data_IF_849331977031
#
_entry.id   IF_849331977031
#
_cell.length_a   1.000
_cell.length_b   1.000
_cell.length_c   1.000
_cell.angle_alpha   90.00
_cell.angle_beta   90.00
_cell.angle_gamma   90.00
#
_symmetry.space_group_name_H-M   'P 1'
#
loop_
_entity.id
_entity.type
_entity.pdbx_description
1 polymer ?
#
# COMPACT_ATOMS: atom_id res chain seq x y z
N UNK A 1 -20.73 9.53 -12.31
CA UNK A 1 -20.07 9.53 -10.86
C UNK A 1 -18.22 10.06 -11.03
N UNK A 2 -18.19 10.93 -10.02
CA UNK A 2 -16.66 11.42 -10.05
C UNK A 2 -15.59 10.20 -9.33
N UNK A 3 -15.05 9.64 -9.52
CA UNK A 3 -14.40 8.90 -9.31
C UNK A 3 -12.64 9.00 -8.67
N UNK A 4 -12.53 9.13 -7.68
CA UNK A 4 -11.36 9.49 -7.43
C UNK A 4 -10.12 8.52 -7.18
N UNK A 5 -8.69 8.38 -8.30
CA UNK A 5 -8.17 7.47 -8.20
C UNK A 5 -6.63 8.08 -7.25
N UNK A 6 -6.14 7.07 -6.39
CA UNK A 6 -4.71 7.30 -5.96
C UNK A 6 -4.01 6.78 -6.61
N UNK A 7 -2.95 7.53 -7.37
CA UNK A 7 -2.01 6.50 -8.14
C UNK A 7 -0.71 7.20 -7.52
N UNK A 8 0.16 5.65 -7.52
CA UNK A 8 1.84 5.94 -7.26
C UNK A 8 2.29 7.17 -7.98
N UNK A 9 3.81 7.57 -7.44
CA UNK A 9 4.53 8.57 -8.07
C UNK A 9 4.77 8.54 -9.35
N UNK A 10 4.98 6.99 -9.86
CA UNK A 10 4.92 7.09 -11.82
C UNK A 10 3.67 7.64 -12.42
N UNK A 11 2.67 7.82 -11.79
CA UNK A 11 1.42 8.12 -12.50
C UNK A 11 1.49 9.66 -12.58
N UNK A 12 2.40 10.30 -12.33
CA UNK A 12 2.34 11.76 -12.49
C UNK A 12 2.11 12.67 -13.57
N UNK A 13 1.82 11.42 -14.68
CA UNK A 13 1.83 12.31 -16.72
C UNK A 13 0.17 12.82 -16.32
N UNK A 14 0.93 14.14 -16.48
CA UNK A 14 -0.12 14.88 -16.68
C UNK A 14 -1.20 14.26 -18.19
N UNK A 15 -0.33 13.58 -19.14
CA UNK A 15 -1.34 13.26 -20.27
C UNK A 15 -2.56 12.22 -19.79
N UNK A 16 -2.10 10.92 -18.78
CA UNK A 16 -2.47 9.97 -18.50
C UNK A 16 -3.87 10.54 -17.71
N UNK A 17 -3.62 11.53 -16.70
CA UNK A 17 -4.63 12.47 -15.84
C UNK A 17 -5.30 12.81 -16.37
N UNK A 18 -5.15 13.56 -17.30
CA UNK A 18 -6.35 14.53 -18.47
C UNK A 18 -7.30 13.35 -19.37
N UNK A 19 -6.65 12.02 -20.06
CA UNK A 19 -7.29 11.26 -20.91
C UNK A 19 -8.11 10.70 -19.61
N UNK A 20 -7.66 10.49 -18.78
CA UNK A 20 -8.84 9.53 -17.64
C UNK A 20 -9.66 10.40 -16.92
N UNK A 21 -9.72 11.72 -17.11
CA UNK A 21 -10.47 12.87 -16.18
C UNK A 21 -11.52 13.26 -17.64
N UNK A 22 -11.49 13.17 -19.42
CA UNK A 22 -12.09 13.38 -20.18
C UNK A 22 -12.87 12.62 -20.36
N UNK A 23 -12.51 10.92 -20.72
CA UNK A 23 -12.83 9.67 -21.00
C UNK A 23 -13.87 9.04 -20.20
N UNK A 24 -13.43 9.53 -18.64
CA UNK A 24 -14.28 8.63 -17.57
C UNK A 24 -14.26 9.46 -16.22
N UNK A 25 -14.35 10.45 -16.48
CA UNK A 25 -14.43 11.36 -15.45
C UNK A 25 -13.82 11.12 -14.20
N UNK A 26 -12.44 10.26 -14.12
CA UNK A 26 -11.66 10.26 -13.20
C UNK A 26 -10.84 11.27 -13.13
N UNK A 27 -10.46 11.34 -11.81
CA UNK A 27 -10.01 11.99 -11.03
C UNK A 27 -8.57 11.63 -10.80
N UNK A 28 -7.36 11.46 -11.04
CA UNK A 28 -6.15 10.73 -10.27
C UNK A 28 -5.29 11.58 -9.76
N UNK A 29 -5.12 11.49 -8.79
CA UNK A 29 -4.31 11.77 -7.58
C UNK A 29 -3.16 11.18 -7.19
N UNK A 30 -2.11 11.49 -7.93
CA UNK A 30 -0.55 10.66 -7.99
C UNK A 30 0.40 12.00 -7.72
N UNK A 31 1.19 11.33 -6.43
CA UNK A 31 1.68 12.56 -5.38
C UNK A 31 2.91 13.09 -6.63
N UNK A 32 2.85 14.63 -6.44
CA UNK A 32 3.65 15.31 -7.34
C UNK A 32 5.02 15.38 -7.13
N UNK A 33 5.66 15.46 -7.96
CA UNK A 33 7.85 15.34 -7.74
C UNK A 33 7.62 16.89 -6.81
N UNK A 34 8.76 17.06 -5.92
CA UNK A 34 9.09 18.34 -5.41
C UNK A 34 9.13 19.28 -6.27
N UNK A 35 9.44 19.30 -7.08
CA UNK A 35 9.91 20.46 -8.50
C UNK A 35 8.87 20.78 -9.22
N UNK A 36 7.42 20.32 -9.10
CA UNK A 36 6.34 20.45 -9.89
C UNK A 36 5.67 21.91 -9.78
N UNK A 37 5.68 22.46 -10.77
CA UNK A 37 5.19 23.52 -10.83
C UNK A 37 3.66 23.85 -10.15
N UNK A 38 2.84 22.84 -10.17
CA UNK A 38 1.48 22.77 -9.11
C UNK A 38 1.17 21.84 -8.52
N UNK A 39 1.64 22.30 -7.38
CA UNK A 39 1.87 21.12 -6.18
C UNK A 39 0.56 21.06 -5.76
N UNK A 40 -0.02 19.86 -4.81
CA UNK A 40 -1.25 19.60 -4.26
C UNK A 40 -1.07 20.77 -2.74
N UNK A 41 -2.26 20.71 -2.28
CA UNK A 41 -1.93 21.56 -0.75
C UNK A 41 -1.30 20.46 0.40
N UNK A 42 -0.66 21.30 0.76
CA UNK A 42 0.69 20.07 2.04
C UNK A 42 -0.73 19.49 2.31
N UNK A 43 -1.60 19.46 2.83
CA UNK A 43 -2.39 18.70 3.44
C UNK A 43 -2.53 17.00 2.72
N UNK A 44 -3.29 17.55 1.25
CA UNK A 44 -3.30 16.51 0.32
C UNK A 44 -1.89 15.69 0.58
N UNK A 45 -0.89 16.45 -0.15
CA UNK A 45 -0.15 15.73 -0.15
C UNK A 45 0.73 14.69 1.31
N UNK A 46 0.29 15.74 2.71
CA UNK A 46 0.45 14.45 3.39
C UNK A 46 -0.22 13.26 3.42
N UNK A 47 -1.72 13.07 3.15
CA UNK A 47 -2.10 12.55 3.45
C UNK A 47 -2.20 10.83 1.99
N UNK A 48 -1.70 11.59 0.68
CA UNK A 48 -0.84 10.59 -0.07
C UNK A 48 0.07 10.16 0.11
N UNK A 49 1.23 10.97 0.96
CA UNK A 49 2.34 10.12 1.63
C UNK A 49 2.09 9.41 2.71
N UNK A 50 1.15 9.72 3.78
CA UNK A 50 0.65 8.55 4.45
C UNK A 50 0.32 7.62 4.13
N UNK A 51 -0.67 7.18 3.33
CA UNK A 51 -1.24 6.10 2.34
C UNK A 51 0.01 5.38 1.95
N UNK A 52 0.53 6.04 0.41
CA UNK A 52 2.04 5.12 0.20
C UNK A 52 2.18 4.58 1.29
N UNK A 53 3.19 5.40 2.23
CA UNK A 53 4.33 4.60 3.42
C UNK A 53 3.49 3.58 3.95
N UNK A 54 2.13 3.29 4.10
CA UNK A 54 1.21 2.32 4.93
C UNK A 54 1.65 0.97 4.04
N UNK A 55 1.14 0.85 2.82
CA UNK A 55 1.38 0.37 1.39
C UNK A 55 2.84 -0.04 1.29
N UNK A 56 4.04 0.79 1.45
CA UNK A 56 5.48 0.36 1.64
C UNK A 56 5.85 -0.56 2.82
N UNK A 57 5.41 -0.79 4.18
CA UNK A 57 5.58 -1.03 4.50
C UNK A 57 4.28 -1.80 5.39
N UNK A 58 3.41 -2.25 4.54
CA UNK A 58 3.15 -3.66 4.79
C UNK A 58 3.08 -4.60 3.35
N UNK A 59 4.27 -3.74 2.49
CA UNK A 59 4.91 -5.26 1.06
C UNK A 59 6.36 -5.02 2.16
N UNK A 60 7.11 -4.33 2.65
CA UNK A 60 8.57 -4.22 3.13
C UNK A 60 8.10 -5.68 4.31
N UNK A 61 7.75 -5.43 5.70
CA UNK A 61 6.92 -6.46 6.48
C UNK A 61 6.50 -7.97 5.64
N UNK A 62 5.60 -7.72 4.40
CA UNK A 62 5.28 -9.16 4.06
C UNK A 62 6.72 -9.64 3.65
N UNK A 63 7.68 -9.19 3.11
CA UNK A 63 8.51 -9.54 2.29
C UNK A 63 10.02 -9.73 3.13
N UNK A 64 10.09 -9.25 4.40
CA UNK A 64 11.22 -9.42 5.24
C UNK A 64 10.56 -10.07 6.43
N UNK A 65 9.93 -9.95 6.38
CA UNK A 65 8.86 -10.72 7.92
C UNK A 65 8.20 -11.92 8.08
N UNK A 66 7.41 -11.88 6.46
CA UNK A 66 6.88 -13.02 6.21
C UNK A 66 7.56 -14.09 4.94
N UNK A 67 8.28 -13.81 4.49
CA UNK A 67 8.96 -14.12 3.46
C UNK A 67 8.05 -14.51 1.88
N UNK A 68 7.30 -13.94 1.65
CA UNK A 68 6.31 -13.37 0.74
C UNK A 68 7.02 -13.76 -0.37
N UNK A 69 8.08 -13.15 -0.73
CA UNK A 69 8.66 -13.54 -2.22
C UNK A 69 9.78 -14.96 -2.29
N UNK A 70 9.73 -15.47 -1.15
CA UNK A 70 10.34 -17.13 -0.87
C UNK A 70 9.26 -18.08 -0.63
N UNK A 71 8.92 -18.64 -1.61
CA UNK A 71 7.57 -19.52 -1.39
C UNK A 71 7.96 -20.51 -1.95
N UNK A 72 8.77 -21.59 -1.48
CA UNK A 72 9.05 -23.11 -2.16
C UNK A 72 7.93 -24.21 -2.00
N UNK A 73 7.71 -23.88 -3.34
CA UNK A 73 6.00 -24.23 -3.62
C UNK A 73 6.64 -25.46 -5.05
N UNK A 74 5.61 -26.49 -5.20
CA UNK A 74 6.40 -27.41 -6.27
C UNK A 74 5.72 -27.30 -7.34
N UNK A 75 4.06 -26.91 -7.04
CA UNK A 75 2.87 -26.82 -7.80
C UNK A 75 2.12 -25.34 -7.59
N UNK A 76 1.50 -25.14 -8.82
CA UNK A 76 0.70 -23.85 -8.92
C UNK A 76 -0.38 -23.50 -7.42
N UNK A 77 -1.10 -24.92 -7.17
CA UNK A 77 -1.99 -24.31 -6.03
C UNK A 77 -1.56 -24.69 -4.49
N UNK A 78 0.00 -25.18 -4.65
CA UNK A 78 0.33 -25.06 -3.70
C UNK A 78 1.37 -23.71 -3.34
N UNK A 79 1.83 -22.92 -4.62
CA UNK A 79 2.29 -21.87 -4.30
C UNK A 79 0.87 -20.66 -4.02
N UNK A 80 -0.12 -20.66 -4.38
CA UNK A 80 -1.56 -19.81 -4.18
C UNK A 80 -1.52 -19.83 -3.02
N UNK A 81 -1.77 -21.59 -2.25
CA UNK A 81 -1.90 -21.54 -0.95
C UNK A 81 -1.24 -20.88 0.18
N UNK A 82 0.35 -21.04 -0.57
CA UNK A 82 1.17 -20.58 1.00
C UNK A 82 1.47 -18.92 0.74
N UNK A 83 1.01 -18.48 -0.35
CA UNK A 83 0.99 -17.12 0.00
C UNK A 83 0.14 -16.22 0.35
N UNK A 84 -1.34 -17.07 0.09
CA UNK A 84 -2.34 -16.77 0.74
C UNK A 84 -2.40 -16.67 2.46
N UNK A 85 -1.35 -18.06 2.93
CA UNK A 85 -1.42 -17.75 4.47
C UNK A 85 -0.46 -17.08 4.96
N UNK A 86 0.75 -16.34 3.98
CA UNK A 86 1.83 -15.60 4.31
C UNK A 86 0.99 -13.93 4.79
N UNK A 87 0.05 -14.08 3.77
CA UNK A 87 -0.94 -12.46 4.14
C UNK A 87 -1.65 -12.71 4.74
N UNK A 88 -2.15 -14.30 5.13
CA UNK A 88 -3.38 -14.31 6.43
C UNK A 88 -2.60 -14.21 7.47
N UNK A 89 -1.56 -14.70 7.67
CA UNK A 89 -0.77 -14.41 8.85
C UNK A 89 -0.29 -12.91 9.43
N UNK A 90 0.30 -12.26 8.15
CA UNK A 90 0.48 -10.77 8.10
C UNK A 90 -1.10 -10.10 8.76
N UNK A 91 -2.15 -10.84 8.34
CA UNK A 91 -3.17 -9.77 8.99
C UNK A 91 -3.70 -10.10 10.18
N UNK A 92 -3.41 -11.30 10.04
CA UNK A 92 -3.32 -11.57 11.96
C UNK A 92 -2.66 -11.04 12.99
N UNK A 93 -1.30 -10.88 12.48
CA UNK A 93 -0.49 -9.85 13.87
C UNK A 93 -0.96 -8.25 13.42
N UNK A 94 -1.77 -7.98 12.80
CA UNK A 94 -2.23 -6.71 12.64
C UNK A 94 -3.65 -6.44 13.70
N UNK A 95 -4.86 -8.08 13.41
CA UNK A 95 -5.60 -8.31 14.42
C UNK A 95 -4.98 -8.14 15.71
N UNK A 96 -3.79 -9.21 16.33
CA UNK A 96 -3.89 -8.93 17.67
C UNK A 96 -3.05 -7.76 17.92
N UNK A 97 -2.03 -7.41 17.33
CA UNK A 97 -1.56 -5.59 17.39
C UNK A 97 -2.53 -4.67 17.92
N UNK A 98 -3.84 -5.09 17.09
CA UNK A 98 -5.16 -3.78 17.50
C UNK A 98 -5.52 -4.00 18.87
N UNK A 99 -5.77 -5.62 19.27
CA UNK A 99 -6.09 -6.50 20.43
C UNK A 99 -5.78 -6.23 21.83
N UNK A 100 -4.12 -6.21 21.62
CA UNK A 100 -3.23 -5.89 22.52
C UNK A 100 -3.18 -4.17 22.79
N UNK A 101 -4.05 -3.51 22.33
CA UNK A 101 -4.02 -2.21 22.96
C UNK A 101 -3.24 -0.83 21.99
N UNK A 102 -2.90 -1.55 21.17
CA UNK A 102 -1.94 -0.67 20.26
C UNK A 102 -2.59 -0.12 19.04
N UNK A 103 -3.57 0.18 19.10
CA UNK A 103 -4.26 0.80 18.06
C UNK A 103 -3.72 2.06 17.52
N UNK A 104 -2.98 2.85 17.79
CA UNK A 104 -2.52 4.31 17.03
C UNK A 104 -1.36 3.68 16.52
N UNK A 105 -0.63 2.84 16.77
CA UNK A 105 0.77 1.66 16.38
C UNK A 105 0.10 0.45 15.51
N UNK A 106 -1.12 0.10 15.36
CA UNK A 106 -1.74 -0.92 14.63
C UNK A 106 -0.65 -1.70 13.47
N UNK A 107 0.09 -0.85 12.59
CA UNK A 107 0.89 -1.60 11.92
C UNK A 107 2.36 -1.76 11.97
N UNK A 108 2.85 -1.36 13.62
CA UNK A 108 4.15 -2.02 13.71
C UNK A 108 4.16 -3.37 14.72
N UNK A 109 3.62 -4.23 13.55
CA UNK A 109 3.88 -5.98 13.89
C UNK A 109 4.78 -6.52 14.02
N UNK A 110 6.46 -5.65 13.80
CA UNK A 110 7.33 -6.64 13.81
C UNK A 110 8.06 -7.10 14.83
N UNK A 111 7.58 -6.43 16.07
CA UNK A 111 7.61 -6.78 17.93
C UNK A 111 7.16 -8.37 17.44
N UNK A 112 6.11 -8.25 17.36
CA UNK A 112 4.79 -9.49 17.37
C UNK A 112 5.49 -11.06 16.55
N UNK A 113 6.14 -10.69 16.03
CA UNK A 113 6.52 -11.92 14.36
C UNK A 113 7.90 -12.29 15.28
N UNK A 114 8.76 -11.38 15.63
CA UNK A 114 9.74 -11.41 16.33
C UNK A 114 10.44 -11.21 17.65
N UNK A 115 9.14 -11.72 18.77
CA UNK A 115 9.45 -12.06 19.92
C UNK A 115 10.58 -12.86 20.38
#
# INVERSE_FOLDING_TARGET
KDIKIIGDKGYVSTEIGKQLALEQNISLLALQRKNSKTQFPKHIRNILSKMRRRVETSFSQLTEQFNANKVLAKTKLGLMTRISIKILAHNISYLINFLSGNEANIGKIKHLVFG
#
